data_IF_448243548025
#
_entry.id   IF_448243548025
#
_cell.length_a   1.000
_cell.length_b   1.000
_cell.length_c   1.000
_cell.angle_alpha   90.00
_cell.angle_beta   90.00
_cell.angle_gamma   90.00
#
_symmetry.space_group_name_H-M   'P 1'
#
loop_
_entity.id
_entity.type
_entity.pdbx_description
1 polymer ?
#
# COMPACT_ATOMS: atom_id res chain seq x y z
N UNK A 1 11.12 -26.67 -17.22
CA UNK A 1 11.47 -26.42 -15.66
C UNK A 1 10.18 -26.50 -15.19
N UNK A 2 9.90 -27.25 -14.20
CA UNK A 2 8.58 -27.63 -13.26
C UNK A 2 8.89 -26.90 -11.87
N UNK A 3 8.05 -25.19 -11.78
CA UNK A 3 8.29 -24.99 -10.32
C UNK A 3 7.77 -25.64 -9.51
N UNK A 4 8.89 -26.31 -8.28
CA UNK A 4 8.54 -27.10 -6.75
C UNK A 4 7.60 -26.01 -5.97
N UNK A 5 6.27 -25.60 -6.26
CA UNK A 5 5.51 -24.55 -5.80
C UNK A 5 4.78 -26.13 -5.02
N UNK A 6 5.16 -26.45 -3.55
CA UNK A 6 4.49 -27.51 -2.81
C UNK A 6 2.83 -27.53 -2.83
N UNK A 7 2.56 -28.39 -2.75
CA UNK A 7 0.53 -28.50 -2.59
C UNK A 7 0.27 -27.68 -1.46
N UNK A 8 0.31 -26.33 -1.56
CA UNK A 8 -0.11 -25.51 -0.51
C UNK A 8 -1.43 -24.78 -0.74
N UNK A 9 -2.60 -25.07 -0.53
CA UNK A 9 -3.34 -24.11 -0.75
C UNK A 9 -3.34 -22.70 -0.33
N UNK A 10 -3.22 -20.93 -0.78
CA UNK A 10 -2.88 -20.33 -0.59
C UNK A 10 -4.32 -19.52 -0.34
N UNK A 11 -4.50 -19.10 0.91
CA UNK A 11 -6.36 -17.92 1.38
C UNK A 11 -5.54 -17.12 1.16
N UNK A 12 -4.71 -16.45 1.35
CA UNK A 12 -4.68 -14.82 1.45
C UNK A 12 -3.50 -14.69 0.99
N UNK A 13 -3.48 -12.98 0.38
CA UNK A 13 -1.69 -12.41 0.17
C UNK A 13 -1.82 -11.07 0.77
N UNK A 14 -0.67 -10.74 1.50
CA UNK A 14 -0.34 -9.06 1.65
C UNK A 14 0.50 -8.66 0.91
N UNK A 15 0.39 -7.60 0.05
CA UNK A 15 1.67 -6.74 -0.80
C UNK A 15 1.95 -5.83 -0.24
N UNK A 16 3.13 -6.05 0.70
CA UNK A 16 3.90 -4.41 0.68
C UNK A 16 4.71 -4.15 -0.17
N UNK A 17 4.93 -4.39 -1.31
CA UNK A 17 5.91 -3.89 -2.43
C UNK A 17 5.38 -2.12 -2.30
N UNK A 18 6.70 -1.84 -2.75
CA UNK A 18 6.90 -0.58 -2.86
C UNK A 18 8.40 0.04 -3.13
N UNK A 19 8.37 0.94 -3.91
CA UNK A 19 10.21 1.73 -4.32
C UNK A 19 9.59 3.12 -3.77
N UNK A 20 10.42 4.11 -4.02
CA UNK A 20 10.67 5.48 -4.14
C UNK A 20 11.00 5.78 -5.64
N UNK A 21 10.70 7.18 -6.21
CA UNK A 21 11.31 7.32 -7.96
C UNK A 21 12.57 7.41 -7.30
N UNK A 22 13.34 7.76 -6.32
CA UNK A 22 15.03 8.37 -6.04
C UNK A 22 15.55 6.35 -6.11
N UNK A 23 14.79 5.67 -5.18
CA UNK A 23 15.18 4.11 -5.37
C UNK A 23 15.31 3.26 -6.61
N UNK A 24 14.44 3.69 -7.37
CA UNK A 24 13.60 3.13 -8.76
C UNK A 24 15.35 3.61 -10.01
N UNK A 25 15.58 4.71 -9.80
CA UNK A 25 16.07 5.71 -10.33
C UNK A 25 15.48 6.29 -11.82
N UNK A 26 13.81 5.68 -12.25
CA UNK A 26 13.43 5.76 -13.11
C UNK A 26 12.47 5.23 -12.86
N UNK A 27 11.28 5.58 -14.15
CA UNK A 27 9.92 5.58 -13.84
C UNK A 27 9.62 4.41 -14.71
N UNK A 28 9.86 3.93 -15.52
CA UNK A 28 10.41 2.71 -15.69
C UNK A 28 10.37 1.53 -14.81
N UNK A 29 11.49 1.30 -14.01
CA UNK A 29 11.98 0.68 -13.08
C UNK A 29 11.09 1.26 -11.93
N UNK A 30 10.24 2.10 -11.69
CA UNK A 30 9.50 2.33 -10.48
C UNK A 30 8.48 1.65 -10.62
N UNK A 31 7.63 1.81 -12.14
CA UNK A 31 6.25 0.81 -12.69
C UNK A 31 6.35 -0.44 -12.57
N UNK A 32 8.03 -0.81 -12.78
CA UNK A 32 8.13 -1.81 -12.59
C UNK A 32 7.37 -2.60 -11.21
N UNK A 33 8.12 -2.40 -10.21
CA UNK A 33 8.02 -2.50 -8.86
C UNK A 33 7.05 -2.24 -8.43
N UNK A 34 6.37 -1.24 -8.49
CA UNK A 34 5.07 -0.49 -8.09
C UNK A 34 3.84 -0.84 -8.48
N UNK A 35 3.74 -1.41 -10.06
CA UNK A 35 2.80 -1.84 -10.85
C UNK A 35 2.74 -3.78 -11.15
N UNK A 36 3.66 -3.75 -11.87
CA UNK A 36 3.98 -5.04 -12.41
C UNK A 36 4.53 -6.25 -11.59
N UNK A 37 5.13 -6.22 -10.72
CA UNK A 37 5.30 -7.24 -9.94
C UNK A 37 3.92 -7.35 -9.21
N UNK A 38 3.68 -6.33 -8.12
CA UNK A 38 2.15 -6.43 -7.45
C UNK A 38 1.09 -7.52 -8.47
N UNK A 39 0.52 -6.55 -9.19
CA UNK A 39 -0.24 -7.31 -10.42
C UNK A 39 0.38 -8.84 -10.90
N UNK A 40 1.37 -8.92 -11.43
CA UNK A 40 2.02 -10.76 -11.37
C UNK A 40 1.69 -11.25 -10.19
N UNK A 41 2.19 -10.73 -8.98
CA UNK A 41 1.82 -11.70 -7.54
C UNK A 41 0.69 -12.17 -7.31
N UNK A 42 -0.28 -10.98 -7.82
CA UNK A 42 -1.66 -11.33 -7.53
C UNK A 42 -2.38 -11.84 -8.61
N UNK A 43 -1.74 -11.92 -9.76
CA UNK A 43 -2.27 -13.38 -10.61
C UNK A 43 -1.84 -14.49 -9.93
N UNK A 44 -0.42 -14.55 -9.93
CA UNK A 44 -0.05 -15.88 -9.49
C UNK A 44 -0.63 -16.38 -7.97
N UNK A 45 -0.78 -15.75 -7.29
CA UNK A 45 -1.75 -15.91 -5.80
C UNK A 45 -3.02 -16.49 -6.15
N UNK A 46 -3.67 -15.74 -7.11
CA UNK A 46 -5.47 -15.95 -7.68
C UNK A 46 -4.99 -17.74 -7.86
N UNK A 47 -4.05 -18.08 -8.55
CA UNK A 47 -4.26 -19.41 -9.60
C UNK A 47 -3.56 -20.15 -8.82
N UNK A 48 -3.33 -20.05 -7.33
CA UNK A 48 -2.83 -20.99 -6.42
C UNK A 48 -3.88 -21.01 -5.39
N UNK A 49 -5.19 -20.24 -5.55
CA UNK A 49 -6.55 -20.59 -5.12
C UNK A 49 -6.77 -19.08 -3.93
N UNK A 50 -6.01 -17.82 -4.22
CA UNK A 50 -6.15 -17.41 -3.07
C UNK A 50 -7.28 -16.34 -3.03
N UNK A 51 -7.92 -16.64 -2.50
CA UNK A 51 -9.20 -15.50 -2.34
C UNK A 51 -9.28 -14.07 -2.02
N UNK A 52 -8.69 -13.76 -0.99
CA UNK A 52 -7.75 -12.45 -0.52
C UNK A 52 -6.61 -12.03 -0.56
N UNK A 53 -6.45 -10.89 -0.94
CA UNK A 53 -5.64 -9.77 -1.43
C UNK A 53 -5.35 -8.69 -0.37
N UNK A 54 -4.09 -8.39 0.27
CA UNK A 54 -4.63 -6.64 0.62
C UNK A 54 -3.33 -6.36 -0.07
N UNK A 55 -3.28 -4.73 -0.17
CA UNK A 55 -2.51 -3.99 -0.91
C UNK A 55 -1.56 -3.21 -0.09
N UNK A 56 -0.42 -2.83 0.06
CA UNK A 56 -0.14 -1.38 0.71
C UNK A 56 -0.02 -0.25 -0.59
N UNK A 57 -1.08 0.67 -0.82
CA UNK A 57 -1.72 1.37 -1.82
C UNK A 57 -0.62 2.79 -0.97
N UNK A 58 -1.45 4.05 -1.54
CA UNK A 58 -1.36 5.53 -1.06
C UNK A 58 -2.37 6.12 -1.38
N UNK A 59 -2.35 7.15 -0.01
CA UNK A 59 -3.75 7.83 0.57
C UNK A 59 -3.54 8.95 -0.78
N UNK A 60 -2.93 8.92 -1.71
CA UNK A 60 -3.48 9.76 -3.01
C UNK A 60 -3.62 8.92 -4.50
N UNK A 61 -3.54 7.66 -4.15
CA UNK A 61 -3.76 6.69 -5.21
C UNK A 61 -4.92 7.23 -6.55
N UNK A 62 -5.00 7.17 -7.82
CA UNK A 62 -5.72 7.87 -8.49
C UNK A 62 -4.96 7.59 -9.96
N UNK A 63 -6.08 6.42 -10.63
CA UNK A 63 -5.45 6.65 -11.97
C UNK A 63 -5.09 7.81 -13.35
N UNK A 64 -5.90 8.90 -13.01
CA UNK A 64 -6.20 10.35 -13.42
C UNK A 64 -5.44 11.14 -13.23
N UNK A 65 -4.61 10.40 -11.83
CA UNK A 65 -3.63 11.52 -11.49
C UNK A 65 -2.70 12.00 -12.35
N UNK A 66 -2.45 13.82 -12.35
CA UNK A 66 -1.19 14.47 -12.94
C UNK A 66 0.22 13.33 -12.40
N UNK A 67 0.45 13.66 -11.03
CA UNK A 67 1.30 13.05 -10.41
C UNK A 67 1.24 11.08 -10.18
N UNK A 68 2.65 11.40 -11.12
CA UNK A 68 3.54 10.08 -11.99
C UNK A 68 3.15 8.64 -10.90
N UNK A 69 3.30 9.13 -9.64
CA UNK A 69 3.23 8.13 -8.24
C UNK A 69 2.19 7.53 -8.31
N UNK A 70 1.42 8.68 -7.97
CA UNK A 70 0.02 8.67 -7.27
C UNK A 70 -0.73 7.79 -8.90
N UNK A 71 -0.80 8.47 -9.78
CA UNK A 71 -1.04 7.67 -11.28
C UNK A 71 -0.93 6.35 -11.24
N UNK A 72 0.47 5.65 -10.95
CA UNK A 72 0.33 4.13 -10.82
C UNK A 72 0.42 3.31 -10.20
N UNK A 73 -0.03 3.82 -8.28
CA UNK A 73 -0.71 3.22 -7.31
C UNK A 73 -2.45 3.28 -7.78
N UNK A 74 -2.93 4.09 -8.37
CA UNK A 74 -4.22 4.30 -8.66
C UNK A 74 -4.57 3.34 -10.26
N UNK A 75 -3.70 3.13 -10.90
CA UNK A 75 -3.63 2.02 -11.87
C UNK A 75 -3.66 0.72 -11.70
N UNK A 76 -2.49 0.64 -10.80
CA UNK A 76 -2.51 -0.88 -9.98
C UNK A 76 -3.90 -1.31 -9.38
N UNK A 77 -4.33 -0.37 -8.52
CA UNK A 77 -5.95 -0.71 -7.50
C UNK A 77 -6.58 -0.99 -9.26
N UNK A 78 -7.19 -0.01 -9.76
CA UNK A 78 -7.64 -0.43 -10.98
C UNK A 78 -7.61 -1.89 -11.67
N UNK A 79 -5.98 -2.24 -11.94
CA UNK A 79 -5.97 -3.60 -12.47
C UNK A 79 -6.30 -4.82 -11.59
N UNK A 80 -6.18 -4.41 -10.09
CA UNK A 80 -6.82 -5.60 -9.10
C UNK A 80 -7.78 -5.40 -9.07
N UNK A 81 -8.56 -4.75 -9.25
CA UNK A 81 -10.51 -4.80 -9.42
C UNK A 81 -10.76 -5.37 -9.77
N UNK A 82 -9.96 -6.11 -11.37
CA UNK A 82 -10.32 -6.96 -12.82
C UNK A 82 -9.61 -8.29 -12.16
N UNK A 83 -8.97 -8.64 -11.43
CA UNK A 83 -8.59 -10.10 -10.56
C UNK A 83 -9.59 -10.36 -9.69
N UNK A 84 -10.67 -9.97 -9.73
CA UNK A 84 -11.67 -10.86 -9.29
C UNK A 84 -11.41 -11.43 -7.72
N UNK A 85 -10.86 -11.35 -6.84
CA UNK A 85 -10.49 -11.84 -5.72
C UNK A 85 -12.06 -11.51 -4.93
N UNK A 86 -12.66 -12.60 -3.31
CA UNK A 86 -13.45 -12.20 -3.00
C UNK A 86 -13.43 -11.59 -1.96
N UNK A 87 -11.60 -11.15 -1.88
CA UNK A 87 -11.64 -9.86 -0.64
C UNK A 87 -10.51 -9.00 -1.03
N UNK A 88 -10.82 -7.60 -1.34
CA UNK A 88 -9.68 -6.96 -2.10
C UNK A 88 -9.43 -5.95 -0.85
N UNK A 89 -8.39 -5.92 -0.35
CA UNK A 89 -8.31 -4.58 0.60
C UNK A 89 -6.94 -3.63 0.38
N UNK A 90 -7.39 -2.24 0.28
CA UNK A 90 -6.67 -1.50 -0.25
C UNK A 90 -6.11 -0.81 1.13
N UNK A 91 -4.64 -0.85 1.75
CA UNK A 91 -4.53 0.28 2.69
C UNK A 91 -3.51 1.56 2.07
N UNK A 92 -4.55 2.76 2.10
CA UNK A 92 -4.13 4.10 1.87
C UNK A 92 -3.42 4.86 2.89
N UNK A 93 -1.72 4.64 3.16
CA UNK A 93 -1.33 5.17 4.05
C UNK A 93 -1.33 7.09 3.52
N UNK A 94 -1.40 7.61 4.60
CA UNK A 94 -0.69 8.72 4.48
C UNK A 94 0.36 9.15 4.33
N UNK A 95 1.13 10.22 5.00
CA UNK A 95 2.49 10.16 4.99
C UNK A 95 2.96 9.11 6.35
N UNK A 96 4.01 8.01 5.97
CA UNK A 96 4.51 7.22 6.46
C UNK A 96 5.89 8.16 7.62
N UNK A 97 4.92 8.35 8.76
CA UNK A 97 5.94 8.75 10.36
C UNK A 97 6.30 7.52 10.74
N UNK A 98 7.81 7.38 10.15
CA UNK A 98 8.59 6.35 11.20
C UNK A 98 9.98 6.89 10.51
N UNK A 99 10.63 6.82 11.61
CA UNK A 99 12.17 7.25 11.42
C UNK A 99 12.86 6.26 10.47
N UNK A 100 12.97 6.59 9.21
CA UNK A 100 13.55 6.44 7.75
C UNK A 100 14.88 6.84 7.55
N UNK A 101 15.82 6.99 7.49
CA UNK A 101 17.00 7.20 6.90
C UNK A 101 17.41 7.91 5.56
N UNK A 102 16.32 7.63 4.56
CA UNK A 102 16.01 8.25 3.21
C UNK A 102 15.10 9.10 3.13
N UNK A 103 15.22 10.41 2.83
CA UNK A 103 14.93 11.47 2.84
C UNK A 103 13.89 11.43 1.04
N UNK A 104 12.49 11.55 0.94
CA UNK A 104 12.14 11.91 -0.15
C UNK A 104 12.14 13.59 -0.53
N UNK A 105 13.13 13.81 -1.72
CA UNK A 105 13.20 15.36 -1.49
C UNK A 105 12.20 16.61 -1.88
N UNK A 106 12.33 17.19 -0.80
CA UNK A 106 10.97 17.55 -0.62
C UNK A 106 10.28 17.79 1.19
N UNK A 107 11.07 16.45 1.77
CA UNK A 107 10.53 16.07 3.11
C UNK A 107 10.88 16.75 4.30
N UNK A 108 12.17 17.56 3.80
CA UNK A 108 12.92 18.64 5.24
C UNK A 108 12.13 19.83 5.53
N UNK A 109 11.97 20.49 4.46
CA UNK A 109 11.05 21.36 4.05
C UNK A 109 9.25 21.41 5.07
N UNK A 110 8.98 20.15 4.29
CA UNK A 110 7.69 20.12 5.20
C UNK A 110 7.72 19.64 6.50
N UNK A 111 8.87 18.80 6.78
CA UNK A 111 8.53 18.34 7.78
C UNK A 111 9.03 19.40 9.45
N UNK A 112 9.88 20.15 9.06
CA UNK A 112 10.05 21.84 9.73
C UNK A 112 8.81 22.41 9.73
N UNK A 113 8.14 22.63 8.39
CA UNK A 113 6.92 22.88 8.53
C UNK A 113 5.70 22.90 9.06
N UNK A 114 5.46 21.62 9.07
CA UNK A 114 4.61 20.28 9.76
C UNK A 114 4.80 20.09 11.11
N UNK A 115 6.30 19.94 11.34
CA UNK A 115 6.72 20.35 12.83
C UNK A 115 6.05 21.92 14.02
N UNK A 116 6.20 22.90 13.42
CA UNK A 116 6.08 23.64 13.57
C UNK A 116 4.41 24.15 13.67
N UNK A 117 3.82 23.90 12.87
CA UNK A 117 2.65 24.38 12.35
C UNK A 117 1.42 23.01 13.13
N UNK A 118 2.10 22.20 13.54
CA UNK A 118 1.72 20.64 13.73
C UNK A 118 0.37 21.19 15.05
N UNK A 119 0.13 21.94 16.02
CA UNK A 119 -1.26 22.16 16.37
C UNK A 119 -2.48 22.83 15.35
N UNK A 120 -2.02 23.06 14.28
CA UNK A 120 -2.68 23.78 13.53
C UNK A 120 -3.44 22.61 12.36
N UNK A 121 -2.60 21.67 12.13
CA UNK A 121 -2.86 20.70 10.82
C UNK A 121 -3.97 19.80 11.03
N UNK A 122 -4.74 19.98 9.81
CA UNK A 122 -6.02 19.28 10.12
C UNK A 122 -5.34 17.55 10.06
N UNK A 123 -6.63 16.91 10.67
CA UNK A 123 -6.00 14.76 11.25
C UNK A 123 -5.55 14.31 9.78
N UNK A 124 -6.10 14.84 8.91
CA UNK A 124 -6.09 13.95 7.47
C UNK A 124 -4.05 13.75 7.37
N UNK A 125 -3.49 14.87 8.16
CA UNK A 125 -1.61 14.92 8.11
C UNK A 125 -0.98 13.99 9.04
N UNK A 126 -1.83 13.44 10.10
CA UNK A 126 -1.46 12.84 10.78
C UNK A 126 -0.42 11.21 10.19
N UNK A 127 0.62 11.36 10.75
CA UNK A 127 1.78 10.02 10.44
C UNK A 127 1.33 8.77 10.80
N UNK A 128 1.28 7.95 9.72
CA UNK A 128 0.83 6.79 10.41
C UNK A 128 2.33 5.61 10.46
N UNK A 129 2.30 4.99 11.51
CA UNK A 129 2.86 3.92 11.94
C UNK A 129 3.05 3.01 11.24
N UNK A 130 4.06 2.33 11.02
CA UNK A 130 4.34 1.29 9.76
C UNK A 130 3.97 -0.01 10.74
N UNK A 131 3.70 -0.12 11.96
CA UNK A 131 3.30 -1.16 12.86
C UNK A 131 1.64 -1.01 12.81
N UNK A 132 0.76 -0.02 12.25
CA UNK A 132 -0.64 0.06 12.29
C UNK A 132 -0.84 -0.05 10.94
N UNK A 133 -0.09 0.07 9.90
CA UNK A 133 -0.60 -0.65 8.50
C UNK A 133 -0.22 -1.55 8.81
N UNK A 134 0.57 -2.10 8.59
CA UNK A 134 0.71 -4.08 8.97
C UNK A 134 -0.37 -4.73 9.67
N UNK A 135 -0.69 -3.60 10.74
CA UNK A 135 -1.54 -4.80 11.67
C UNK A 135 -2.87 -4.54 10.47
N UNK A 136 -2.93 -3.50 9.88
CA UNK A 136 -3.94 -3.50 8.80
C UNK A 136 -4.17 -4.59 7.88
N UNK A 137 -3.30 -4.48 7.25
CA UNK A 137 -3.13 -5.47 6.30
C UNK A 137 -2.81 -7.07 6.54
N UNK A 138 -2.54 -7.01 8.12
CA UNK A 138 -2.73 -8.96 8.54
C UNK A 138 -4.50 -8.83 9.29
N UNK A 139 -5.08 -7.81 9.15
CA UNK A 139 -6.29 -7.97 10.09
C UNK A 139 -7.04 -8.57 8.58
N UNK A 140 -7.13 -7.68 7.13
CA UNK A 140 -7.54 -7.66 6.19
C UNK A 140 -7.51 -9.50 5.49
N UNK A 141 -5.83 -9.73 5.90
CA UNK A 141 -5.80 -10.90 5.25
C UNK A 141 -6.51 -11.98 6.31
N UNK A 142 -6.30 -12.26 7.67
CA UNK A 142 -7.08 -13.39 8.45
C UNK A 142 -8.82 -13.24 8.92
N UNK A 143 -9.26 -11.78 8.89
CA UNK A 143 -10.69 -11.38 8.61
C UNK A 143 -11.17 -11.18 7.26
N UNK A 144 -11.12 -11.52 6.42
CA UNK A 144 -11.45 -11.14 5.13
C UNK A 144 -12.95 -10.60 4.75
N UNK A 145 -13.06 -9.41 4.46
CA UNK A 145 -14.97 -9.06 4.48
C UNK A 145 -14.81 -9.10 2.53
N UNK A 146 -16.05 -9.80 2.45
CA UNK A 146 -16.14 -9.60 0.96
C UNK A 146 -16.55 -8.49 -0.15
N UNK A 147 -15.96 -8.12 -0.93
CA UNK A 147 -15.86 -6.90 -1.84
C UNK A 147 -14.79 -6.21 -1.84
N UNK A 148 -14.60 -5.06 -2.00
CA UNK A 148 -13.82 -4.02 -2.05
C UNK A 148 -13.51 -3.37 -0.64
N UNK A 149 -12.29 -3.23 0.15
CA UNK A 149 -12.09 -2.50 1.04
C UNK A 149 -11.06 -1.33 1.00
N UNK A 150 -11.35 -0.21 1.60
CA UNK A 150 -10.20 0.89 1.09
C UNK A 150 -10.48 1.63 2.66
N UNK A 151 -9.34 1.20 3.11
CA UNK A 151 -8.84 1.78 4.62
C UNK A 151 -7.71 3.32 4.39
N UNK A 152 -8.33 4.19 4.63
CA UNK A 152 -8.01 5.44 4.50
C UNK A 152 -6.94 5.85 5.51
N UNK A 153 -5.67 7.10 5.70
CA UNK A 153 -5.25 7.27 6.54
C UNK A 153 -5.88 7.51 7.82
N UNK A 154 -7.00 8.23 7.60
CA UNK A 154 -7.92 9.15 8.60
C UNK A 154 -8.26 7.71 9.26
N UNK A 155 -8.51 6.62 8.60
CA UNK A 155 -9.23 5.12 9.81
C UNK A 155 -7.88 4.48 10.67
N UNK A 156 -6.35 4.75 10.39
CA UNK A 156 -5.78 4.30 11.36
C UNK A 156 -4.71 5.29 12.04
N UNK A 157 -5.58 6.98 12.28
CA UNK A 157 -5.15 7.79 12.80
C UNK A 157 -6.01 7.76 13.96
N UNK A 158 -5.60 7.15 15.50
CA UNK A 158 -5.67 7.38 16.60
C UNK A 158 -5.87 6.12 17.62
N UNK A 159 -5.61 5.03 16.82
CA UNK A 159 -5.28 3.84 17.84
C UNK A 159 -4.02 3.72 18.22
N UNK A 160 -3.15 3.64 19.41
CA UNK A 160 -2.05 3.08 19.66
C UNK A 160 -2.71 1.47 19.57
N UNK A 161 -1.37 0.87 18.96
CA UNK A 161 -1.80 -0.23 18.93
C UNK A 161 -0.67 -1.08 20.23
N UNK A 162 -1.63 -0.91 21.25
CA UNK A 162 -1.27 -1.84 22.70
C UNK A 162 -0.84 -2.55 22.19
N UNK A 163 1.03 -3.40 22.25
CA UNK A 163 1.17 -4.66 22.51
C UNK A 163 0.55 -5.18 23.90
#
# INVERSE_FOLDING_TARGET
>A
MRTCVQEGTLDAVICALGTTMHKAGSRNAFRQVDYDYPLAFARLAQSLGASTFALTSAAGADPDSRFFYNRVKGELEQALLQENFRSLTFVRPGVIGGARKEVRPGEMALKLALRVFAPFLPRRWRLNPAAEIAARLIQSALNPQPGISIIRAADMAGKRVTQ
#
